data_IF_855616120713
#
_entry.id   IF_855616120713
#
_cell.length_a   1.000
_cell.length_b   1.000
_cell.length_c   1.000
_cell.angle_alpha   90.00
_cell.angle_beta   90.00
_cell.angle_gamma   90.00
#
_symmetry.space_group_name_H-M   'P 1'
#
loop_
_entity.id
_entity.type
_entity.pdbx_description
1 polymer ?
#
# COMPACT_ATOMS: atom_id res chain seq x y z
N UNK A 1 -40.48 -3.32 56.47
CA UNK A 1 -40.13 -3.33 55.42
C UNK A 1 -39.25 -1.95 54.60
N UNK A 2 -38.15 -2.29 54.82
CA UNK A 2 -37.03 -3.02 54.25
C UNK A 2 -35.90 -2.34 53.70
N UNK A 3 -35.05 -2.08 53.90
CA UNK A 3 -34.36 -0.89 52.81
C UNK A 3 -33.32 -1.71 52.01
N UNK A 4 -33.53 -0.78 51.11
CA UNK A 4 -32.62 -1.28 50.02
C UNK A 4 -31.34 -0.03 49.39
N UNK A 5 -30.60 -0.10 50.80
CA UNK A 5 -29.70 1.43 50.48
C UNK A 5 -27.58 0.59 50.50
N UNK A 6 -27.70 -0.47 49.82
CA UNK A 6 -26.61 -1.43 50.25
C UNK A 6 -25.61 -1.21 48.82
N UNK A 7 -26.25 -1.04 47.60
CA UNK A 7 -25.37 -1.20 46.44
C UNK A 7 -25.00 0.10 45.66
N UNK A 8 -25.08 1.24 46.14
CA UNK A 8 -24.27 2.32 45.70
C UNK A 8 -22.96 3.01 45.96
N UNK A 9 -22.73 2.22 47.05
CA UNK A 9 -21.34 2.34 47.67
C UNK A 9 -20.16 1.47 46.96
N UNK A 10 -20.68 0.51 46.15
CA UNK A 10 -19.56 -0.97 46.37
C UNK A 10 -18.58 -0.22 44.52
N UNK A 11 -19.93 0.10 43.53
CA UNK A 11 -19.71 0.43 43.02
C UNK A 11 -18.74 1.84 42.54
N UNK A 12 -18.70 2.72 43.35
CA UNK A 12 -18.12 4.15 43.00
C UNK A 12 -16.39 3.56 43.67
N UNK A 13 -16.01 3.28 44.52
CA UNK A 13 -14.89 1.89 45.07
C UNK A 13 -14.38 1.61 43.79
N UNK A 14 -15.03 0.72 43.27
CA UNK A 14 -14.72 0.08 42.33
C UNK A 14 -14.03 0.59 41.13
N UNK A 15 -15.03 1.80 40.22
CA UNK A 15 -14.45 2.63 39.34
C UNK A 15 -13.03 3.42 39.88
N UNK A 16 -13.14 3.81 41.38
CA UNK A 16 -11.93 4.65 41.68
C UNK A 16 -10.97 3.44 41.68
N UNK A 17 -10.68 2.41 42.21
CA UNK A 17 -9.74 1.58 42.52
C UNK A 17 -9.21 1.22 40.54
N UNK A 18 -10.30 1.50 39.28
CA UNK A 18 -10.26 0.81 38.55
C UNK A 18 -9.12 2.22 37.55
N UNK A 19 -9.47 3.33 38.38
CA UNK A 19 -9.28 4.43 37.18
C UNK A 19 -7.76 4.91 38.34
N UNK A 20 -7.58 4.50 39.34
CA UNK A 20 -6.39 4.81 39.76
C UNK A 20 -5.33 3.51 39.28
N UNK A 21 -5.78 2.48 38.91
CA UNK A 21 -5.00 1.90 38.62
C UNK A 21 -4.70 2.00 36.91
N UNK A 22 -5.41 2.53 36.24
CA UNK A 22 -4.95 2.51 34.69
C UNK A 22 -4.46 3.43 34.80
N UNK A 23 -4.78 4.61 35.52
CA UNK A 23 -3.76 6.40 35.95
C UNK A 23 -1.88 5.86 36.17
N UNK A 24 -1.78 4.78 37.03
CA UNK A 24 -0.37 4.19 37.31
C UNK A 24 0.40 3.14 36.10
N UNK A 25 -0.53 2.87 35.61
CA UNK A 25 -0.38 2.04 33.90
C UNK A 25 0.09 3.04 32.72
N UNK A 26 -0.38 4.21 33.41
CA UNK A 26 0.16 4.87 31.72
C UNK A 26 1.20 5.74 32.45
N UNK A 27 1.06 5.86 34.06
CA UNK A 27 2.51 7.04 34.03
C UNK A 27 3.68 5.85 34.04
N UNK A 28 2.93 4.56 34.13
CA UNK A 28 4.39 3.77 34.08
C UNK A 28 4.68 3.48 32.71
N UNK A 29 4.25 3.51 31.68
CA UNK A 29 4.18 3.56 30.25
C UNK A 29 5.36 4.67 30.00
N UNK A 30 4.83 5.71 30.60
CA UNK A 30 5.52 7.38 29.94
C UNK A 30 6.83 7.21 31.10
N UNK A 31 6.70 6.73 31.54
CA UNK A 31 8.12 7.23 32.58
C UNK A 31 9.25 5.54 32.31
N UNK A 32 8.45 4.68 31.76
CA UNK A 32 9.62 3.52 31.14
C UNK A 32 9.84 3.94 29.63
N UNK A 33 11.54 4.11 29.78
CA UNK A 33 12.03 4.42 28.87
C UNK A 33 12.00 3.56 27.08
N UNK A 34 10.48 3.15 27.25
CA UNK A 34 10.50 2.31 26.19
C UNK A 34 10.39 2.33 24.98
N UNK A 35 10.05 3.91 25.10
CA UNK A 35 10.60 5.14 23.77
C UNK A 35 11.90 4.68 23.46
N UNK A 36 12.70 4.72 24.20
CA UNK A 36 14.60 5.03 23.50
C UNK A 36 14.74 3.84 23.72
N UNK A 37 14.35 2.44 24.26
CA UNK A 37 14.69 1.47 24.00
C UNK A 37 13.96 0.70 22.52
N UNK A 38 13.26 1.06 22.05
CA UNK A 38 12.37 1.04 21.06
C UNK A 38 13.43 1.71 19.66
N UNK A 39 13.31 2.77 20.24
CA UNK A 39 14.56 3.59 19.43
C UNK A 39 15.60 3.12 19.12
N UNK A 40 16.23 2.66 19.86
CA UNK A 40 17.55 2.60 19.93
C UNK A 40 17.92 0.82 19.30
N UNK A 41 16.24 -0.21 19.44
CA UNK A 41 16.14 -1.59 18.53
C UNK A 41 16.02 -0.96 17.16
N UNK A 42 15.71 -0.18 16.46
CA UNK A 42 14.85 -0.05 15.28
C UNK A 42 16.69 1.00 14.93
N UNK A 43 17.46 1.56 15.59
CA UNK A 43 18.60 2.18 15.17
C UNK A 43 19.80 1.10 15.01
N UNK A 44 19.85 0.03 15.84
CA UNK A 44 20.90 -0.94 15.42
C UNK A 44 20.24 -2.02 14.37
N UNK A 45 18.85 -2.11 14.22
CA UNK A 45 18.44 -2.79 13.17
C UNK A 45 19.32 -1.91 12.13
N UNK A 46 18.79 -0.91 11.34
CA UNK A 46 19.18 -0.49 10.34
C UNK A 46 20.43 0.36 10.44
N UNK A 47 21.07 0.07 11.48
CA UNK A 47 22.69 0.43 11.44
C UNK A 47 23.42 -1.38 11.04
N UNK A 48 22.30 -2.30 11.10
CA UNK A 48 23.03 -3.63 10.84
C UNK A 48 22.65 -3.55 9.22
N UNK A 49 22.17 -2.61 8.69
CA UNK A 49 21.75 -2.50 6.99
C UNK A 49 22.96 -1.86 6.39
N UNK A 50 22.97 -0.65 7.24
CA UNK A 50 23.76 0.75 6.80
C UNK A 50 24.93 1.00 6.93
N UNK A 51 25.55 -0.61 7.58
CA UNK A 51 27.40 -0.51 7.69
C UNK A 51 28.11 0.18 8.86
N UNK A 52 29.15 -0.13 8.66
CA UNK A 52 29.91 0.60 9.83
C UNK A 52 30.03 2.10 10.25
N UNK A 53 29.39 3.09 9.49
CA UNK A 53 29.62 4.62 9.76
C UNK A 53 27.95 4.79 10.37
N UNK A 54 27.51 4.04 10.48
CA UNK A 54 25.78 4.14 11.79
C UNK A 54 26.06 4.60 12.82
N UNK A 55 26.93 5.60 13.21
CA UNK A 55 27.15 6.39 14.20
C UNK A 55 26.88 7.46 14.48
N UNK A 56 26.44 7.79 15.67
CA UNK A 56 25.96 8.97 16.97
C UNK A 56 25.29 10.03 15.79
N UNK A 57 24.54 10.07 14.67
CA UNK A 57 23.93 11.32 14.59
C UNK A 57 22.62 11.05 14.28
N UNK A 58 21.97 11.86 15.07
CA UNK A 58 20.50 12.47 15.08
C UNK A 58 20.11 12.36 13.60
N UNK A 59 18.78 11.65 13.38
CA UNK A 59 18.57 12.09 12.10
C UNK A 59 18.27 13.69 11.69
N UNK A 60 18.36 14.64 12.50
CA UNK A 60 17.78 15.64 12.17
C UNK A 60 18.94 16.72 12.33
N UNK A 61 19.97 16.59 11.61
CA UNK A 61 21.12 17.68 11.19
C UNK A 61 22.11 17.38 10.30
N UNK A 62 22.14 15.96 9.62
CA UNK A 62 22.64 15.72 8.31
C UNK A 62 21.82 15.61 7.14
N UNK A 63 22.13 16.63 6.15
CA UNK A 63 22.17 16.05 4.76
C UNK A 63 20.84 15.35 4.64
N UNK A 64 19.33 15.32 4.64
CA UNK A 64 18.30 14.70 3.95
C UNK A 64 19.12 15.23 2.43
N UNK A 65 19.62 13.89 2.07
CA UNK A 65 19.73 14.16 0.55
C UNK A 65 18.26 14.94 0.08
N UNK A 66 18.63 16.19 -0.27
CA UNK A 66 17.77 16.76 -1.46
C UNK A 66 16.75 16.24 -1.80
N UNK A 67 14.97 16.55 -0.89
CA UNK A 67 14.22 15.35 -1.13
C UNK A 67 14.55 15.03 -2.70
N UNK A 68 14.33 13.72 -3.04
CA UNK A 68 14.70 13.58 -4.35
C UNK A 68 13.88 14.11 -5.15
N UNK A 69 14.43 15.00 -6.36
CA UNK A 69 14.32 16.37 -6.83
C UNK A 69 12.56 15.79 -7.42
N UNK A 70 11.50 16.00 -6.93
CA UNK A 70 9.88 15.98 -7.00
C UNK A 70 10.35 14.85 -7.83
N UNK A 71 9.94 13.31 -7.29
CA UNK A 71 9.91 12.68 -8.57
C UNK A 71 8.59 12.73 -9.10
N UNK A 72 8.91 13.44 -10.53
CA UNK A 72 7.89 13.96 -11.28
C UNK A 72 7.55 12.32 -11.38
N UNK A 73 6.37 12.19 -11.01
CA UNK A 73 5.57 11.01 -11.46
C UNK A 73 4.82 11.42 -12.33
N UNK A 74 6.04 11.54 -13.48
CA UNK A 74 5.44 12.26 -15.19
C UNK A 74 4.01 11.52 -15.41
N UNK A 75 3.50 11.86 -15.83
CA UNK A 75 2.96 11.59 -17.36
C UNK A 75 3.76 11.50 -18.18
N UNK A 76 4.08 10.64 -18.89
CA UNK A 76 4.71 10.09 -19.94
C UNK A 76 6.02 9.56 -19.27
N UNK A 77 6.20 8.36 -18.36
CA UNK A 77 7.72 7.76 -18.91
C UNK A 77 6.89 6.53 -20.22
N UNK A 78 7.64 7.09 -21.10
CA UNK A 78 7.95 6.27 -22.02
C UNK A 78 8.49 5.26 -22.10
N UNK A 79 9.08 4.79 -20.95
CA UNK A 79 9.82 3.72 -20.50
C UNK A 79 8.83 2.67 -19.86
N UNK A 80 8.89 1.43 -20.87
CA UNK A 80 7.64 0.52 -20.53
C UNK A 80 8.76 -0.34 -19.09
N UNK A 81 9.64 -0.62 -19.19
CA UNK A 81 10.33 -0.95 -18.09
C UNK A 81 9.96 -0.20 -16.77
N UNK A 82 10.04 1.28 -16.45
CA UNK A 82 9.63 1.57 -15.28
C UNK A 82 8.06 1.13 -15.16
N UNK A 83 7.00 0.72 -15.63
CA UNK A 83 5.39 0.61 -15.45
C UNK A 83 5.71 -1.19 -15.37
N UNK A 84 6.51 -1.69 -15.49
CA UNK A 84 6.86 -3.09 -15.22
C UNK A 84 7.33 -3.54 -14.16
N UNK A 85 8.09 -2.85 -13.73
CA UNK A 85 9.08 -2.62 -12.34
C UNK A 85 7.66 -2.15 -10.94
N UNK A 86 7.04 -1.44 -10.92
CA UNK A 86 6.22 -0.60 -10.36
C UNK A 86 5.16 -1.90 -10.14
N UNK A 87 4.43 -2.41 -11.37
CA UNK A 87 3.47 -3.64 -11.45
C UNK A 87 4.25 -4.30 -10.60
N UNK A 88 5.29 -5.26 -11.16
CA UNK A 88 5.76 -6.54 -10.44
C UNK A 88 5.80 -6.01 -8.19
N UNK A 89 6.31 -5.06 -8.35
CA UNK A 89 6.35 -4.91 -6.62
C UNK A 89 5.24 -4.48 -6.12
N UNK A 90 4.24 -4.35 -7.02
CA UNK A 90 2.64 -4.23 -6.90
C UNK A 90 1.89 -5.42 -6.39
N UNK A 91 2.30 -6.02 -7.64
CA UNK A 91 1.91 -7.63 -7.58
C UNK A 91 2.45 -8.46 -6.68
N UNK A 92 3.78 -8.13 -5.91
CA UNK A 92 3.57 -8.95 -4.59
C UNK A 92 2.92 -8.75 -3.54
N UNK A 93 2.70 -7.80 -3.70
CA UNK A 93 1.60 -7.52 -2.26
C UNK A 93 0.03 -8.59 -2.08
N UNK A 94 -0.16 -8.83 -3.59
CA UNK A 94 -0.93 -9.76 -3.81
C UNK A 94 -0.89 -11.33 -4.33
N UNK A 95 0.99 -11.53 -3.48
CA UNK A 95 1.22 -13.14 -3.82
C UNK A 95 1.44 -13.41 -5.04
N UNK A 96 1.39 -12.74 -6.57
CA UNK A 96 1.50 -12.79 -7.38
C UNK A 96 2.93 -12.65 -8.11
N UNK A 97 3.45 -14.18 -8.26
CA UNK A 97 4.91 -13.98 -8.02
C UNK A 97 4.87 -14.98 -9.56
N UNK A 98 6.30 -15.16 -10.36
CA UNK A 98 6.53 -16.11 -11.19
C UNK A 98 5.80 -16.21 -12.40
N UNK A 99 4.87 -17.35 -11.98
CA UNK A 99 4.01 -17.25 -13.22
C UNK A 99 3.48 -16.81 -13.41
N UNK A 100 2.02 -16.17 -11.69
CA UNK A 100 1.43 -15.09 -11.93
C UNK A 100 1.91 -14.31 -12.86
N UNK A 101 2.70 -13.69 -12.29
CA UNK A 101 3.68 -12.08 -12.96
C UNK A 101 3.97 -12.31 -14.04
N UNK A 102 4.09 -13.61 -14.96
CA UNK A 102 4.60 -13.99 -16.40
C UNK A 102 2.96 -13.60 -16.57
N UNK A 103 1.88 -14.41 -16.59
CA UNK A 103 0.49 -14.25 -17.01
C UNK A 103 0.14 -12.47 -17.37
N UNK A 104 0.74 -11.87 -16.05
CA UNK A 104 -0.35 -10.40 -16.12
C UNK A 104 0.96 -9.20 -17.32
N UNK A 105 2.25 -9.65 -17.27
CA UNK A 105 3.49 -8.97 -17.88
C UNK A 105 2.83 -9.19 -19.31
N UNK A 106 2.59 -10.74 -19.76
CA UNK A 106 2.12 -11.22 -21.28
C UNK A 106 0.70 -10.68 -21.67
N UNK A 107 0.00 -10.44 -20.89
CA UNK A 107 -1.23 -10.00 -20.82
C UNK A 107 -1.08 -7.98 -21.09
N UNK A 108 -0.70 -7.39 -20.09
CA UNK A 108 -1.11 -6.46 -20.24
C UNK A 108 0.46 -5.53 -21.43
N UNK A 109 1.17 -6.44 -21.73
CA UNK A 109 1.92 -6.54 -23.14
C UNK A 109 1.24 -6.49 -24.31
N UNK A 110 0.16 -7.28 -24.36
CA UNK A 110 -0.46 -7.84 -25.31
C UNK A 110 -1.71 -6.63 -25.59
N UNK A 111 -1.89 -5.93 -24.72
CA UNK A 111 -3.20 -5.06 -24.21
C UNK A 111 -2.79 -3.62 -24.55
N UNK A 112 -1.29 -2.93 -24.11
CA UNK A 112 -1.47 -1.93 -24.25
C UNK A 112 0.24 -1.68 -24.53
N UNK A 113 0.91 -2.50 -24.45
CA UNK A 113 2.56 -2.37 -24.53
C UNK A 113 3.30 -1.53 -23.43
N UNK A 114 2.44 -2.03 -21.87
CA UNK A 114 2.92 -0.86 -20.59
C UNK A 114 2.76 0.74 -21.41
N UNK A 115 1.89 0.81 -22.22
CA UNK A 115 2.09 2.41 -22.38
C UNK A 115 0.53 3.25 -21.49
N UNK A 116 1.00 3.83 -20.26
CA UNK A 116 0.06 4.41 -19.92
C UNK A 116 -0.27 5.68 -20.79
N UNK A 117 -0.11 6.43 -21.66
CA UNK A 117 -1.16 6.83 -23.21
C UNK A 117 -1.98 6.56 -23.76
N UNK A 118 -1.53 4.84 -23.77
CA UNK A 118 -2.67 4.35 -24.79
C UNK A 118 -4.14 4.26 -24.84
N UNK A 119 -5.20 5.01 -26.18
CA UNK A 119 -6.37 4.63 -26.20
C UNK A 119 -6.28 3.75 -27.57
N UNK A 120 -7.27 2.70 -27.31
CA UNK A 120 -7.73 1.43 -28.05
C UNK A 120 -8.93 2.11 -28.51
N UNK A 121 -9.29 2.70 -29.89
CA UNK A 121 -10.78 2.81 -30.23
C UNK A 121 -11.07 1.90 -30.72
N UNK A 122 -10.87 0.83 -31.24
CA UNK A 122 -11.42 -0.43 -31.29
C UNK A 122 -12.13 -1.32 -30.02
N UNK A 123 -11.74 -1.12 -28.76
CA UNK A 123 -11.97 -1.71 -27.45
C UNK A 123 -12.59 -0.33 -26.41
N UNK A 124 -11.99 0.56 -27.11
CA UNK A 124 -12.43 1.90 -26.12
C UNK A 124 -11.85 1.74 -24.47
N UNK A 125 -11.13 1.02 -24.69
CA UNK A 125 -9.46 0.88 -23.47
C UNK A 125 -8.79 2.17 -23.80
N UNK A 126 -8.10 2.49 -22.28
CA UNK A 126 -7.35 3.89 -21.98
C UNK A 126 -6.15 2.40 -21.24
N UNK A 127 -5.10 2.91 -21.33
CA UNK A 127 -3.94 2.82 -20.41
C UNK A 127 -3.35 1.73 -20.35
N UNK A 128 -2.27 1.06 -19.01
CA UNK A 128 -1.82 0.01 -19.39
C UNK A 128 -2.93 -1.10 -18.92
N UNK A 129 -4.04 -0.59 -17.70
CA UNK A 129 -4.57 -1.88 -17.39
C UNK A 129 -5.83 -2.06 -18.65
N UNK A 130 -5.76 -1.39 -19.44
CA UNK A 130 -6.80 -0.93 -20.78
C UNK A 130 -8.38 -0.94 -19.81
N UNK A 131 -8.27 -0.51 -19.25
CA UNK A 131 -9.93 0.15 -18.57
C UNK A 131 -10.71 1.26 -19.84
N UNK A 132 -11.95 0.03 -19.36
CA UNK A 132 -13.00 0.89 -21.01
C UNK A 132 -14.53 1.60 -20.19
N UNK A 133 -14.59 2.82 -19.79
CA UNK A 133 -15.30 3.36 -19.45
C UNK A 133 -16.85 2.92 -19.72
N UNK A 134 -17.18 2.14 -20.59
CA UNK A 134 -18.22 1.98 -21.08
C UNK A 134 -18.68 0.31 -19.94
N UNK A 135 -17.68 -0.21 -19.34
CA UNK A 135 -17.57 -1.52 -19.32
C UNK A 135 -17.62 -1.33 -17.60
N UNK A 136 -16.55 -0.53 -16.67
CA UNK A 136 -16.13 -0.46 -15.77
C UNK A 136 -17.11 0.60 -15.49
N UNK A 137 -17.63 1.50 -15.80
CA UNK A 137 -18.24 3.09 -15.33
C UNK A 137 -17.34 3.87 -15.26
N UNK A 138 -17.39 4.88 -14.52
CA UNK A 138 -16.57 6.06 -14.08
C UNK A 138 -15.30 5.81 -13.79
N UNK A 139 -13.98 6.53 -14.36
CA UNK A 139 -13.06 6.37 -14.52
C UNK A 139 -12.29 7.20 -12.95
N UNK A 140 -11.35 6.37 -12.81
CA UNK A 140 -11.14 6.96 -11.33
C UNK A 140 -10.56 8.39 -11.57
N UNK A 141 -9.82 9.15 -10.59
CA UNK A 141 -9.49 9.68 -10.48
C UNK A 141 -7.81 9.96 -10.62
N UNK A 142 -7.09 10.52 -11.53
CA UNK A 142 -6.04 10.60 -11.81
C UNK A 142 -5.58 9.41 -12.58
N UNK A 143 -5.94 8.53 -13.05
CA UNK A 143 -5.97 7.65 -13.63
C UNK A 143 -5.53 7.73 -14.87
N UNK A 144 -5.80 9.17 -16.04
CA UNK A 144 -5.02 9.22 -17.24
C UNK A 144 -4.16 10.12 -17.08
N UNK A 145 -3.55 10.30 -15.44
CA UNK A 145 -2.37 11.44 -15.49
C UNK A 145 -1.22 10.58 -14.51
N UNK A 146 -1.70 8.84 -14.56
CA UNK A 146 -0.74 8.14 -13.49
C UNK A 146 -0.75 6.76 -13.78
N UNK A 147 0.77 6.28 -14.49
CA UNK A 147 0.54 5.07 -14.55
C UNK A 147 0.66 3.88 -13.36
N UNK A 148 0.94 4.36 -11.76
CA UNK A 148 0.50 4.09 -11.02
C UNK A 148 -0.68 3.57 -10.50
N UNK A 149 -1.68 4.57 -10.63
CA UNK A 149 -2.96 4.39 -10.48
C UNK A 149 -3.82 3.83 -11.57
N UNK A 150 -3.24 3.91 -12.78
CA UNK A 150 -3.42 2.46 -13.58
C UNK A 150 -3.08 1.09 -13.29
N UNK A 151 -2.12 1.37 -12.88
CA UNK A 151 -1.52 -0.82 -12.38
C UNK A 151 -2.14 -0.88 -11.14
N UNK A 152 -2.29 0.11 -10.51
CA UNK A 152 -3.45 -0.25 -9.10
C UNK A 152 -4.35 -0.37 -9.37
N UNK A 153 -5.26 0.07 -10.01
CA UNK A 153 -7.04 -0.53 -10.88
C UNK A 153 -6.58 -1.27 -11.27
N UNK A 154 -5.61 -1.66 -11.89
CA UNK A 154 -6.21 -3.19 -12.59
C UNK A 154 -5.25 -4.23 -12.01
N UNK A 155 -4.39 -3.87 -10.52
CA UNK A 155 -4.29 -5.40 -9.79
C UNK A 155 -5.61 -5.27 -9.40
N UNK A 156 -6.41 -4.81 -8.60
CA UNK A 156 -7.42 -4.54 -7.68
C UNK A 156 -8.79 -5.20 -8.60
N UNK A 157 -8.77 -5.07 -10.21
CA UNK A 157 -10.17 -5.49 -11.02
C UNK A 157 -9.66 -7.25 -10.96
N UNK A 158 -8.18 -7.28 -11.45
CA UNK A 158 -7.62 -9.01 -11.94
C UNK A 158 -8.16 -9.69 -10.15
N UNK A 159 -7.78 -9.21 -9.15
CA UNK A 159 -8.61 -9.87 -7.96
C UNK A 159 -10.20 -10.34 -7.90
N UNK A 160 -10.67 -8.68 -8.11
CA UNK A 160 -12.14 -8.84 -7.57
C UNK A 160 -12.88 -9.68 -8.79
N UNK A 161 -12.73 -9.60 -10.07
CA UNK A 161 -13.10 -10.35 -11.17
C UNK A 161 -12.46 -11.49 -11.55
N UNK A 162 -11.56 -12.06 -11.37
CA UNK A 162 -10.56 -13.17 -11.99
C UNK A 162 -9.81 -14.06 -10.93
N UNK A 163 -9.37 -13.19 -9.95
CA UNK A 163 -9.02 -13.77 -8.39
C UNK A 163 -7.52 -14.20 -8.82
N UNK A 164 -6.62 -14.01 -10.17
CA UNK A 164 -5.35 -14.37 -10.76
C UNK A 164 -5.13 -13.61 -11.81
N UNK A 165 -4.21 -13.25 -12.21
CA UNK A 165 -3.28 -12.83 -13.68
C UNK A 165 -3.34 -14.01 -14.59
N UNK A 166 -3.12 -15.27 -14.17
CA UNK A 166 -3.53 -15.98 -15.54
C UNK A 166 -4.81 -16.49 -15.53
N UNK A 167 -5.81 -16.60 -14.97
CA UNK A 167 -7.13 -16.60 -15.06
C UNK A 167 -7.81 -15.54 -15.61
N UNK A 168 -7.11 -14.08 -15.47
CA UNK A 168 -7.61 -13.24 -16.26
C UNK A 168 -7.20 -12.81 -17.60
N UNK A 169 -5.75 -13.34 -17.51
CA UNK A 169 -4.76 -13.66 -18.44
C UNK A 169 -6.06 -14.81 -20.11
N UNK A 170 -6.55 -16.05 -19.30
CA UNK A 170 -7.07 -16.96 -20.06
C UNK A 170 -8.09 -16.34 -20.67
N UNK A 171 -9.21 -15.63 -19.60
CA UNK A 171 -10.01 -15.32 -20.12
C UNK A 171 -10.10 -13.63 -21.36
N UNK A 172 -9.21 -13.10 -21.45
CA UNK A 172 -8.43 -11.70 -22.18
C UNK A 172 -8.68 -12.66 -23.53
N UNK A 173 -7.53 -13.84 -23.16
CA UNK A 173 -7.32 -14.53 -25.07
C UNK A 173 -8.45 -14.64 -25.57
N UNK A 174 -9.04 -15.47 -25.01
CA UNK A 174 -10.65 -15.34 -26.03
C UNK A 174 -11.92 -14.34 -26.00
N UNK A 175 -11.66 -13.14 -25.56
CA UNK A 175 -12.59 -12.08 -25.30
C UNK A 175 -11.80 -10.92 -26.17
N UNK A 176 -10.55 -10.77 -25.61
CA UNK A 176 -10.09 -9.36 -25.93
C UNK A 176 -10.26 -8.71 -24.92
N UNK A 177 -10.83 -8.58 -23.68
CA UNK A 177 -11.47 -7.47 -22.83
C UNK A 177 -11.30 -8.38 -21.92
N UNK A 178 -11.47 -7.61 -20.39
CA UNK A 178 -11.69 -8.25 -18.98
C UNK A 178 -12.49 -7.11 -18.12
#
# INVERSE_FOLDING_TARGET
MGPEDGDRGAGLVEVGVVTVFAAAIITLVYQSELSTTFNNGVRDMVCLVGGPECGDQTWVDHDRPDAPEEYEWGVGNSDHSDNQNIAMQSARAYGWTDQEWTCLDDMWSQMSGWDPQLVDPTYGTHGIAGFNPAVHGPMPEGYRESASVQIDWGLEYIESAHGTPCQAWSYWQGTKTY
#
